data_IF_042673457769
#
_entry.id   IF_042673457769
#
_cell.length_a   1.000
_cell.length_b   1.000
_cell.length_c   1.000
_cell.angle_alpha   90.00
_cell.angle_beta   90.00
_cell.angle_gamma   90.00
#
_symmetry.space_group_name_H-M   'P 1'
#
loop_
_entity.id
_entity.type
_entity.pdbx_description
1 polymer ?
#
# COMPACT_ATOMS: atom_id res chain seq x y z
N UNK A 1 39.25 5.24 -41.76
CA UNK A 1 37.88 4.57 -41.38
C UNK A 1 37.24 4.26 -40.02
N UNK A 2 37.90 3.91 -39.06
CA UNK A 2 37.65 2.97 -37.70
C UNK A 2 37.70 4.37 -37.21
N UNK A 3 39.07 4.83 -36.87
CA UNK A 3 38.87 6.40 -35.67
C UNK A 3 38.39 6.93 -36.14
N UNK A 4 37.27 7.58 -36.97
CA UNK A 4 36.74 8.48 -37.31
C UNK A 4 34.99 8.04 -36.80
N UNK A 5 35.08 6.63 -36.80
CA UNK A 5 33.71 6.28 -36.49
C UNK A 5 33.70 5.85 -35.06
N UNK A 6 35.15 5.48 -34.70
CA UNK A 6 35.09 6.42 -32.71
C UNK A 6 34.88 7.34 -32.18
N UNK A 7 35.02 8.11 -33.00
CA UNK A 7 35.08 9.83 -32.75
C UNK A 7 33.50 10.22 -33.09
N UNK A 8 32.97 9.70 -33.77
CA UNK A 8 31.30 9.92 -33.88
C UNK A 8 30.58 8.87 -32.73
N UNK A 9 31.63 7.61 -32.25
CA UNK A 9 30.45 7.50 -31.29
C UNK A 9 30.80 7.79 -29.83
N UNK A 10 31.92 9.10 -29.83
CA UNK A 10 31.79 9.15 -28.55
C UNK A 10 31.49 10.36 -28.26
N UNK A 11 31.74 11.29 -29.42
CA UNK A 11 30.36 12.63 -29.66
C UNK A 11 28.92 12.64 -29.07
N UNK A 12 28.82 11.54 -29.53
CA UNK A 12 26.98 11.16 -29.37
C UNK A 12 26.68 10.58 -27.78
N UNK A 13 27.83 9.92 -27.54
CA UNK A 13 28.15 9.36 -26.02
C UNK A 13 28.65 10.32 -24.80
N UNK A 14 29.15 11.62 -25.16
CA UNK A 14 29.42 12.50 -24.68
C UNK A 14 27.88 13.55 -24.67
N UNK A 15 27.34 13.49 -25.53
CA UNK A 15 26.03 14.55 -25.92
C UNK A 15 24.24 13.64 -25.12
N UNK A 16 24.45 12.23 -24.86
CA UNK A 16 23.78 11.43 -24.10
C UNK A 16 24.08 11.62 -22.60
N UNK A 17 25.38 11.51 -22.60
CA UNK A 17 25.93 11.60 -20.58
C UNK A 17 25.38 13.22 -20.50
N UNK A 18 25.86 14.07 -21.28
CA UNK A 18 25.24 15.32 -20.75
C UNK A 18 24.06 15.39 -20.69
N UNK A 19 22.96 14.30 -21.46
CA UNK A 19 21.61 14.58 -20.87
C UNK A 19 21.02 14.18 -19.81
N UNK A 20 21.55 15.20 -18.57
CA UNK A 20 20.96 15.09 -17.28
C UNK A 20 19.85 14.09 -17.34
N UNK A 21 20.21 12.71 -16.38
CA UNK A 21 19.53 11.78 -16.17
C UNK A 21 17.96 12.43 -16.18
N UNK A 22 16.90 12.35 -16.37
CA UNK A 22 15.39 13.35 -15.18
C UNK A 22 15.18 12.33 -14.48
N UNK A 23 15.80 12.83 -13.41
CA UNK A 23 15.30 12.67 -11.82
C UNK A 23 14.10 12.74 -11.90
N UNK A 24 13.38 11.63 -12.50
CA UNK A 24 11.72 11.73 -11.72
C UNK A 24 11.65 11.90 -10.52
N UNK A 25 11.89 13.46 -10.10
CA UNK A 25 11.02 13.57 -8.60
C UNK A 25 9.94 12.76 -8.21
N UNK A 26 9.92 11.58 -8.04
CA UNK A 26 8.20 10.79 -7.21
C UNK A 26 8.17 11.50 -6.17
N UNK A 27 7.17 12.56 -6.56
CA UNK A 27 6.82 13.55 -5.27
C UNK A 27 5.70 12.65 -4.72
N UNK A 28 5.98 12.03 -3.22
CA UNK A 28 4.76 11.43 -2.70
C UNK A 28 3.74 12.22 -2.29
N UNK A 29 3.22 13.28 -2.99
CA UNK A 29 2.37 14.16 -2.46
C UNK A 29 1.22 13.18 -2.29
N UNK A 30 1.37 11.87 -1.86
CA UNK A 30 -0.09 11.59 -2.01
C UNK A 30 -0.67 11.99 -0.40
N UNK A 31 -2.02 12.06 -0.48
CA UNK A 31 -2.82 12.89 0.43
C UNK A 31 -3.05 11.87 1.94
N UNK A 32 -2.96 12.10 2.86
CA UNK A 32 -2.98 10.23 3.94
C UNK A 32 -5.25 10.28 3.96
N UNK A 33 -5.39 9.36 3.77
CA UNK A 33 -6.62 9.08 3.16
C UNK A 33 -6.96 8.25 5.22
N UNK A 34 -8.00 9.12 5.54
CA UNK A 34 -8.11 8.90 6.79
C UNK A 34 -9.73 8.24 7.05
N UNK A 35 -10.12 6.97 6.97
CA UNK A 35 -11.18 6.11 7.09
C UNK A 35 -11.70 6.05 8.56
N UNK A 36 -11.96 7.36 9.60
CA UNK A 36 -12.54 7.66 10.63
C UNK A 36 -12.17 6.49 11.62
N UNK A 37 -12.61 6.14 12.97
CA UNK A 37 -12.50 5.13 13.65
C UNK A 37 -12.90 3.88 13.52
N UNK A 38 -12.17 3.03 13.77
CA UNK A 38 -12.53 1.44 13.93
C UNK A 38 -13.65 0.96 15.00
N UNK A 39 -14.84 1.43 14.78
CA UNK A 39 -15.68 0.67 15.91
C UNK A 39 -17.07 -0.18 16.09
N UNK A 40 -16.76 -0.43 14.28
CA UNK A 40 -18.14 -1.56 14.40
C UNK A 40 -17.64 -2.67 14.04
N UNK A 41 -18.28 -3.57 15.15
CA UNK A 41 -18.33 -4.64 14.88
C UNK A 41 -18.51 -5.95 13.88
N UNK A 42 -18.73 -6.88 13.42
CA UNK A 42 -19.06 -7.98 12.83
C UNK A 42 -19.54 -8.86 14.09
N UNK A 43 -20.70 -8.72 14.03
CA UNK A 43 -21.57 -10.02 14.90
C UNK A 43 -21.32 -11.34 14.91
N UNK A 44 -20.78 -11.88 13.89
CA UNK A 44 -20.32 -13.18 13.82
C UNK A 44 -19.17 -13.59 14.28
N UNK A 45 -18.22 -12.70 14.01
CA UNK A 45 -16.43 -13.23 14.10
C UNK A 45 -15.78 -12.01 15.10
N UNK A 46 -16.65 -11.42 15.33
CA UNK A 46 -15.96 -10.37 16.04
C UNK A 46 -14.79 -9.01 15.38
N UNK A 47 -14.72 -9.20 13.90
CA UNK A 47 -14.06 -8.02 13.55
C UNK A 47 -14.18 -7.16 13.43
N UNK A 48 -13.51 -6.50 13.68
CA UNK A 48 -13.62 -4.41 13.75
C UNK A 48 -13.24 -3.74 12.27
N UNK A 49 -14.46 -3.03 12.21
CA UNK A 49 -14.47 -2.11 10.58
C UNK A 49 -14.31 -0.66 11.07
N UNK A 50 -13.83 0.17 9.63
CA UNK A 50 -13.76 1.42 9.83
C UNK A 50 -15.77 1.84 9.44
N UNK A 51 -16.29 2.49 10.06
CA UNK A 51 -17.41 3.71 9.16
C UNK A 51 -17.33 3.43 7.61
N UNK A 52 -16.15 4.34 7.10
CA UNK A 52 -16.24 4.28 5.75
C UNK A 52 -16.06 2.69 4.89
N UNK A 53 -14.96 1.71 5.42
CA UNK A 53 -15.31 0.67 4.95
C UNK A 53 -16.72 -0.32 4.50
N UNK A 54 -17.78 0.51 5.12
CA UNK A 54 -19.28 0.19 4.68
C UNK A 54 -19.41 0.37 2.59
N UNK A 55 -19.47 -0.49 1.95
CA UNK A 55 -20.47 -0.44 0.87
C UNK A 55 -21.63 0.41 0.40
N UNK A 56 -21.80 0.88 -0.70
CA UNK A 56 -22.85 1.21 -1.27
C UNK A 56 -24.45 1.03 -0.36
N UNK A 57 -24.13 -0.20 0.07
CA UNK A 57 -25.22 -0.89 0.87
C UNK A 57 -25.80 -0.98 2.45
N UNK A 58 -24.77 -0.05 2.60
CA UNK A 58 -24.04 -0.09 4.11
C UNK A 58 -23.69 -1.77 4.78
N UNK A 59 -23.68 -2.46 3.93
CA UNK A 59 -22.95 -3.71 4.47
C UNK A 59 -21.10 -4.19 4.62
N UNK A 60 -20.89 -4.80 5.25
CA UNK A 60 -19.33 -5.57 5.61
C UNK A 60 -19.49 -7.04 4.65
N UNK A 61 -18.61 -7.09 4.16
CA UNK A 61 -18.38 -7.93 3.62
C UNK A 61 -17.04 -8.82 3.30
N UNK A 62 -16.17 -8.12 4.01
CA UNK A 62 -14.71 -8.52 4.05
C UNK A 62 -14.53 -9.58 5.26
N UNK A 63 -14.64 -9.59 6.04
CA UNK A 63 -14.27 -10.62 7.26
C UNK A 63 -14.84 -12.14 7.12
N UNK A 64 -16.20 -12.79 7.18
CA UNK A 64 -16.89 -13.60 7.29
C UNK A 64 -17.92 -14.19 6.42
N UNK A 65 -17.83 -13.33 5.48
CA UNK A 65 -19.02 -13.75 4.63
C UNK A 65 -20.18 -14.06 4.98
N UNK A 66 -21.09 -13.26 5.41
CA UNK A 66 -22.29 -13.44 6.72
C UNK A 66 -21.74 -14.35 7.36
N UNK A 67 -20.92 -14.53 8.46
CA UNK A 67 -21.13 -15.61 9.12
C UNK A 67 -21.07 -17.24 8.17
N UNK A 68 -20.43 -17.46 6.70
CA UNK A 68 -20.40 -18.59 6.05
C UNK A 68 -18.51 -18.84 6.78
N UNK A 69 -18.00 -17.86 7.37
CA UNK A 69 -16.84 -18.57 6.86
C UNK A 69 -16.32 -18.41 8.85
N UNK A 70 -15.91 -19.62 9.62
CA UNK A 70 -15.56 -19.45 10.82
C UNK A 70 -14.07 -19.34 11.27
N UNK A 71 -13.69 -17.79 11.70
CA UNK A 71 -11.97 -17.82 11.73
C UNK A 71 -12.17 -17.98 12.72
N UNK A 72 -10.76 -18.90 13.09
CA UNK A 72 -10.30 -19.25 14.78
C UNK A 72 -9.87 -18.11 15.58
N UNK A 73 -10.17 -18.07 16.34
CA UNK A 73 -10.09 -17.58 17.51
C UNK A 73 -9.00 -17.08 17.94
N UNK A 74 -8.24 -15.72 17.92
CA UNK A 74 -6.75 -15.49 18.14
C UNK A 74 -6.20 -15.87 19.81
N UNK A 75 -5.49 -16.31 20.06
CA UNK A 75 -5.38 -16.73 21.41
C UNK A 75 -5.21 -15.32 22.34
N UNK A 76 -5.75 -15.61 23.65
CA UNK A 76 -5.03 -14.04 24.62
C UNK A 76 -4.13 -13.40 24.60
N UNK A 77 -3.76 -12.67 24.47
CA UNK A 77 -2.62 -11.60 24.48
C UNK A 77 -1.82 -12.57 25.99
N UNK A 78 -0.31 -12.46 25.60
CA UNK A 78 0.17 -13.25 26.52
C UNK A 78 0.10 -12.21 27.79
N UNK A 79 0.45 -12.89 28.92
CA UNK A 79 0.24 -11.95 30.45
C UNK A 79 1.36 -10.81 30.94
N UNK A 80 2.61 -11.01 30.38
CA UNK A 80 3.08 -9.97 30.04
C UNK A 80 2.86 -8.57 29.16
N UNK A 81 1.86 -8.64 28.77
CA UNK A 81 1.18 -7.81 27.70
C UNK A 81 0.19 -6.96 28.74
N UNK A 82 -0.74 -7.19 29.64
CA UNK A 82 -1.68 -7.20 30.27
C UNK A 82 -1.50 -6.01 31.38
N UNK A 83 0.05 -5.14 31.28
CA UNK A 83 -0.14 -4.26 31.97
C UNK A 83 0.68 -3.07 32.17
N UNK A 84 0.54 -2.35 30.73
CA UNK A 84 0.78 -1.72 29.83
C UNK A 84 -0.86 -0.16 30.15
#
# INVERSE_FOLDING_TARGET
MVQESTVRRSIRNEADNRRCPKRVCIRNDVEEHNCGTMSEQCNFCGAVYWKEEKNTAHKYTKCCHDGKVQLPAFPDAPELLKHC
#
